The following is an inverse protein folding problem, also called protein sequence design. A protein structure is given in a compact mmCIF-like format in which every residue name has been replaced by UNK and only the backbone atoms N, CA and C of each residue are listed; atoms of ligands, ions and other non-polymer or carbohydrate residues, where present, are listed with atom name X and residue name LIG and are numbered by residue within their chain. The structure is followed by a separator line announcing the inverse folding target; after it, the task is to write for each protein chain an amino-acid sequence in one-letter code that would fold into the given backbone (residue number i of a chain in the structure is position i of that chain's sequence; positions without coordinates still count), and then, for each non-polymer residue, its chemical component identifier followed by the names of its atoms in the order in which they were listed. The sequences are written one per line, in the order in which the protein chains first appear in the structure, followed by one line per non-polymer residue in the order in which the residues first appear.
data_IF_455377868389
#
_entry.id   IF_455377868389
#
_cell.length_a   1.000
_cell.length_b   1.000
_cell.length_c   1.000
_cell.angle_alpha   90.00
_cell.angle_beta   90.00
_cell.angle_gamma   90.00
#
_symmetry.space_group_name_H-M   'P 1'
#
loop_
_entity.id
_entity.type
_entity.pdbx_description
1 polymer ?
#
# COMPACT_ATOMS: atom_id res chain seq x y z
N UNK A 1 -1.59 16.50 9.73
CA UNK A 1 -2.11 16.33 8.75
C UNK A 1 -2.80 14.22 9.23
N UNK A 2 -4.23 14.01 9.27
CA UNK A 2 -4.03 12.48 9.80
C UNK A 2 -4.00 11.88 8.20
N UNK A 3 -4.19 10.48 8.36
CA UNK A 3 -4.11 9.83 6.87
C UNK A 3 -5.38 10.29 5.85
N UNK A 4 -6.34 10.08 6.94
CA UNK A 4 -8.21 10.57 6.50
C UNK A 4 -7.52 11.77 5.35
N UNK A 5 -7.45 12.75 6.44
CA UNK A 5 -7.52 14.43 5.78
C UNK A 5 -6.47 14.20 4.68
N UNK A 6 -5.19 13.53 4.60
CA UNK A 6 -4.68 13.57 3.50
C UNK A 6 -4.66 12.90 2.11
N UNK A 7 -5.55 11.71 2.72
CA UNK A 7 -6.18 10.91 1.41
C UNK A 7 -7.87 11.71 0.82
N UNK A 8 -8.05 12.29 1.37
CA UNK A 8 -9.13 13.43 0.93
C UNK A 8 -9.45 14.37 0.07
N UNK A 9 -7.50 14.93 0.34
CA UNK A 9 -7.30 16.15 -0.16
C UNK A 9 -6.74 15.94 -1.36
N UNK A 10 -6.00 14.52 -1.44
CA UNK A 10 -5.04 14.05 -2.47
C UNK A 10 -5.81 14.46 -3.67
N UNK A 11 -4.28 14.69 -5.01
CA UNK A 11 -5.14 14.90 -6.57
C UNK A 11 -4.90 13.46 -6.75
N UNK A 12 -5.25 12.98 -8.44
CA UNK A 12 -5.12 11.58 -8.58
C UNK A 12 -3.98 10.80 -8.69
N UNK A 13 -2.68 11.84 -9.09
CA UNK A 13 -1.67 11.42 -8.78
C UNK A 13 -1.08 10.56 -7.67
N UNK A 14 -1.24 11.52 -6.84
CA UNK A 14 -1.30 11.22 -5.09
C UNK A 14 -1.71 9.89 -4.59
N UNK A 15 -3.23 10.00 -4.58
CA UNK A 15 -4.17 8.99 -4.95
C UNK A 15 -3.80 7.71 -5.49
N UNK A 16 -3.22 7.48 -6.58
CA UNK A 16 -2.61 6.24 -7.63
C UNK A 16 -1.73 5.81 -6.62
N UNK A 17 -0.71 6.72 -6.61
CA UNK A 17 0.84 6.19 -6.27
C UNK A 17 0.78 6.07 -4.90
N UNK A 18 -0.44 6.32 -3.98
CA UNK A 18 -0.34 6.57 -2.39
C UNK A 18 -1.04 4.53 -2.46
N UNK A 19 -1.40 4.46 -3.24
CA UNK A 19 -2.45 2.79 -3.52
C UNK A 19 -1.32 1.90 -3.95
N UNK A 20 -0.73 2.22 -5.04
CA UNK A 20 0.44 1.03 -5.67
C UNK A 20 1.25 0.95 -4.21
N UNK A 21 1.94 2.44 -3.95
CA UNK A 21 2.30 2.02 -2.73
C UNK A 21 2.03 1.05 -1.38
N UNK A 22 1.10 1.16 -1.39
CA UNK A 22 0.41 0.20 -0.03
C UNK A 22 0.49 -1.37 -0.77
N UNK A 23 0.25 -1.53 -2.28
CA UNK A 23 0.10 -2.71 -3.01
C UNK A 23 2.07 -2.72 -3.08
N UNK A 24 2.85 -1.96 -3.00
CA UNK A 24 4.60 -2.41 -3.41
C UNK A 24 4.81 -3.31 -2.18
N UNK A 25 4.56 -2.35 -1.13
CA UNK A 25 4.70 -2.86 0.21
C UNK A 25 4.30 -4.31 1.05
N UNK A 26 2.97 -4.60 0.18
CA UNK A 26 2.73 -6.07 0.28
C UNK A 26 2.91 -7.03 -0.28
N UNK A 27 3.24 -6.53 -1.40
CA UNK A 27 3.99 -7.40 -2.46
C UNK A 27 4.76 -8.74 -2.01
N UNK A 28 5.44 -9.14 -1.59
CA UNK A 28 6.30 -9.91 -0.79
C UNK A 28 4.71 -10.82 -0.23
N UNK A 29 3.75 -10.95 -0.81
CA UNK A 29 2.57 -12.22 -0.29
C UNK A 29 2.37 -12.81 -1.34
N UNK A 30 2.73 -12.00 -2.65
CA UNK A 30 2.10 -12.52 -3.63
C UNK A 30 3.18 -12.88 -4.62
N UNK A 31 4.69 -12.01 -4.74
CA UNK A 31 5.67 -12.18 -5.32
C UNK A 31 6.86 -12.58 -5.00
N UNK A 32 7.52 -13.39 -5.54
CA UNK A 32 9.23 -14.11 -4.90
C UNK A 32 9.82 -12.48 -4.82
N UNK A 33 10.65 -12.94 -4.19
CA UNK A 33 11.78 -11.53 -3.52
C UNK A 33 12.33 -10.48 -4.30
N UNK A 34 12.51 -10.96 -5.82
CA UNK A 34 13.02 -10.45 -7.01
C UNK A 34 11.84 -9.61 -7.97
N UNK A 35 11.17 -9.97 -7.83
CA UNK A 35 9.51 -10.06 -8.70
C UNK A 35 9.42 -8.00 -8.45
N UNK A 36 9.21 -7.32 -9.88
CA UNK A 36 8.76 -5.81 -9.48
C UNK A 36 7.54 -5.60 -10.41
N UNK A 37 6.40 -6.46 -10.46
CA UNK A 37 5.13 -6.16 -11.66
C UNK A 37 4.68 -4.92 -11.55
N UNK A 38 5.07 -4.13 -10.60
CA UNK A 38 4.04 -2.77 -10.21
C UNK A 38 4.56 -1.68 -10.97
N UNK A 39 6.06 -2.03 -11.17
CA UNK A 39 7.08 -1.02 -11.59
C UNK A 39 6.01 -0.24 -13.12
N UNK A 40 5.80 -0.56 -14.28
CA UNK A 40 4.97 0.24 -15.03
C UNK A 40 3.75 0.90 -14.26
N UNK A 41 2.87 0.38 -13.40
CA UNK A 41 1.72 1.47 -12.41
C UNK A 41 2.87 2.50 -12.19
N UNK A 42 4.08 2.14 -11.44
CA UNK A 42 4.41 3.45 -10.78
C UNK A 42 4.53 4.58 -12.15
N UNK A 43 5.02 4.82 -13.55
CA UNK A 43 5.86 4.92 -14.22
C UNK A 43 4.09 5.70 -15.10
N UNK A 44 2.64 5.42 -14.34
CA UNK A 44 1.34 6.10 -14.69
C UNK A 44 1.04 6.65 -13.93
N UNK A 45 1.10 6.74 -13.16
CA UNK A 45 0.58 7.35 -11.39
C UNK A 45 1.26 8.76 -11.68
N UNK A 46 2.30 9.38 -12.65
CA UNK A 46 2.22 10.93 -13.05
C UNK A 46 1.14 12.19 -13.78
N UNK A 47 0.33 10.85 -14.37
CA UNK A 47 0.04 11.78 -15.10
C UNK A 47 -2.05 11.01 -15.71
N UNK A 48 -1.59 9.75 -15.72
CA UNK A 48 -2.43 8.21 -15.65
C UNK A 48 -1.85 7.64 -17.28
N UNK A 49 -1.14 8.13 -18.02
CA UNK A 49 -1.12 7.80 -18.95
C UNK A 49 -0.77 5.90 -19.10
N UNK A 50 -1.44 5.53 -19.91
CA UNK A 50 -1.68 4.26 -20.07
C UNK A 50 -1.80 3.39 -18.74
N UNK A 51 -2.51 3.96 -17.93
CA UNK A 51 -2.62 3.48 -16.58
C UNK A 51 -3.85 2.05 -16.83
N UNK A 52 -4.81 1.90 -17.51
CA UNK A 52 -5.21 0.91 -17.78
C UNK A 52 -4.85 0.01 -18.57
N UNK A 53 -4.30 0.12 -19.64
CA UNK A 53 -3.48 -0.63 -20.13
C UNK A 53 -2.26 -1.28 -19.25
N UNK A 54 -1.56 -1.05 -18.64
CA UNK A 54 -0.25 -1.41 -17.51
C UNK A 54 -1.00 -1.95 -16.60
N UNK A 55 -2.47 -1.80 -15.76
CA UNK A 55 -3.09 -2.40 -14.89
C UNK A 55 -3.61 -3.57 -15.34
N UNK A 56 -4.27 -3.83 -16.40
CA UNK A 56 -4.60 -4.66 -16.54
C UNK A 56 -2.99 -5.84 -17.20
N UNK A 57 -2.29 -5.19 -17.58
CA UNK A 57 -1.36 -6.15 -17.50
C UNK A 57 -0.56 -6.58 -16.31
N UNK A 58 -0.52 -6.20 -15.42
CA UNK A 58 -0.34 -6.30 -14.03
C UNK A 58 -0.93 -7.26 -13.75
N UNK A 59 -2.92 -7.11 -13.65
CA UNK A 59 -3.39 -8.21 -13.15
C UNK A 59 -2.71 -9.61 -14.13
N UNK A 60 -2.97 -9.99 -15.12
CA UNK A 60 -2.58 -10.69 -15.85
C UNK A 60 -1.56 -11.62 -15.47
N UNK A 61 -0.77 -11.25 -14.86
CA UNK A 61 0.98 -11.44 -14.73
C UNK A 61 0.35 -11.74 -13.24
N UNK A 62 -0.20 -11.34 -12.36
CA UNK A 62 -0.54 -11.45 -10.79
C UNK A 62 -1.45 -12.53 -10.69
N UNK A 63 -2.37 -12.66 -11.66
CA UNK A 63 -3.60 -13.86 -11.54
C UNK A 63 -2.78 -15.61 -11.56
N UNK A 64 -1.45 -15.67 -12.59
CA UNK A 64 -0.97 -16.62 -12.09
C UNK A 64 -0.92 -17.63 -11.40
N UNK A 65 -0.18 -16.69 -10.69
CA UNK A 65 -0.54 -17.33 -8.57
C UNK A 65 -1.30 -18.01 -8.53
N UNK A 66 -1.09 -19.03 -7.60
CA UNK A 66 -2.14 -19.59 -6.36
C UNK A 66 -1.90 -18.85 -5.46
N UNK A 67 -2.72 -18.56 -4.87
CA UNK A 67 -3.04 -17.97 -3.58
C UNK A 67 -3.60 -18.23 -2.37
N UNK A 68 -2.72 -18.72 -1.26
CA UNK A 68 -3.47 -19.25 0.13
C UNK A 68 -4.24 -18.26 0.54
N UNK A 69 -5.50 -18.97 1.26
CA UNK A 69 -6.31 -18.18 1.70
C UNK A 69 -5.18 -17.05 3.11
N UNK A 70 -6.11 -15.96 3.51
CA UNK A 70 -5.22 -15.05 4.34
C UNK A 70 -4.46 -13.59 4.00
N UNK A 71 -3.65 -12.98 4.59
CA UNK A 71 -3.28 -12.08 4.10
C UNK A 71 -3.15 -11.75 2.35
N UNK A 72 -2.44 -12.96 1.09
CA UNK A 72 -2.22 -12.47 0.49
C UNK A 72 -3.15 -12.58 -0.54
N UNK A 73 -4.81 -13.34 0.21
CA UNK A 73 -6.04 -13.29 -0.46
C UNK A 73 -6.23 -11.74 -0.58
N UNK A 74 -6.09 -11.13 0.23
CA UNK A 74 -6.64 -9.51 0.16
C UNK A 74 -5.51 -8.37 -0.46
N UNK A 75 -4.35 -9.03 -0.36
CA UNK A 75 -3.78 -8.35 -1.45
C UNK A 75 -3.87 -8.31 -2.64
N UNK A 76 -4.84 -9.25 -3.20
CA UNK A 76 -4.82 -9.82 -4.44
C UNK A 76 -6.32 -9.10 -4.92
N UNK A 77 -7.45 -9.28 -3.52
CA UNK A 77 -8.11 -8.11 -3.91
C UNK A 77 -8.58 -7.24 -3.87
N UNK A 78 -7.35 -6.14 -3.40
CA UNK A 78 -6.81 -5.16 -3.58
C UNK A 78 -6.01 -4.84 -4.52
N UNK A 79 -5.20 -5.17 -5.09
CA UNK A 79 -5.24 -5.32 -6.79
C UNK A 79 -6.04 -5.13 -7.99
N UNK A 80 -7.56 -6.25 -7.81
CA UNK A 80 -8.72 -6.64 -8.27
C UNK A 80 -9.27 -5.41 -8.29
N UNK A 81 -8.82 -4.74 -7.42
CA UNK A 81 -10.15 -3.74 -7.04
C UNK A 81 -9.67 -1.91 -7.47
N UNK A 82 -8.39 -2.65 -8.22
CA UNK A 82 -7.95 -0.83 -8.76
C UNK A 82 -8.68 -0.27 -9.83
N UNK A 83 -9.07 1.03 -9.60
CA UNK A 83 -10.15 1.52 -10.66
C UNK A 83 -9.23 1.14 -12.25
N UNK A 84 -9.69 0.68 -13.34
CA UNK A 84 -9.15 1.69 -14.95
C UNK A 84 -9.51 2.68 -15.37
N UNK A 85 -9.95 3.44 -14.66
CA UNK A 85 -10.55 4.61 -14.76
C UNK A 85 -9.48 5.74 -13.62
N UNK A 86 -8.72 6.30 -14.45
CA UNK A 86 -7.39 7.51 -13.48
C UNK A 86 -8.43 8.79 -13.14
N UNK A 87 -9.32 8.76 -12.30
CA UNK A 87 -10.43 9.52 -11.67
C UNK A 87 -10.67 9.94 -10.41
N UNK A 88 -10.43 10.94 -9.71
CA UNK A 88 -10.71 11.17 -8.66
C UNK A 88 -11.59 10.41 -7.74
N UNK A 89 -12.49 10.19 -8.11
CA UNK A 89 -13.62 9.41 -7.32
C UNK A 89 -13.16 7.84 -6.93
N UNK A 90 -13.15 7.30 -7.86
CA UNK A 90 -12.46 5.95 -7.81
C UNK A 90 -11.54 5.77 -7.11
N UNK A 91 -10.29 6.49 -7.64
CA UNK A 91 -8.88 6.21 -6.56
C UNK A 91 -9.05 6.68 -5.66
N UNK A 92 -9.51 7.29 -4.92
CA UNK A 92 -9.99 8.15 -3.20
C UNK A 92 -10.31 6.92 -3.13
N UNK A 93 -11.72 5.87 -2.99
CA UNK A 93 -12.12 4.71 -2.88
C UNK A 93 -11.20 3.70 -2.60
N UNK A 94 -10.61 3.53 -4.01
CA UNK A 94 -9.35 2.67 -3.75
C UNK A 94 -7.89 3.04 -2.66
N UNK A 95 -7.68 4.00 -2.84
CA UNK A 95 -6.72 4.41 -2.07
C UNK A 95 -7.26 4.22 -0.85
N UNK A 96 -8.19 4.70 0.02
CA UNK A 96 -8.82 4.72 1.32
C UNK A 96 -8.80 2.73 1.66
N UNK A 97 -9.64 2.12 0.71
CA UNK A 97 -9.20 1.03 0.64
C UNK A 97 -7.62 -0.18 1.20
N UNK A 98 -6.81 0.79 -0.03
CA UNK A 98 -5.31 0.16 0.04
C UNK A 98 -4.85 0.73 1.44
N UNK A 99 -5.25 1.50 2.18
CA UNK A 99 -4.88 2.15 2.86
C UNK A 99 -4.91 1.65 4.05
N UNK A 100 -6.17 1.01 4.36
CA UNK A 100 -6.95 -0.15 5.72
C UNK A 100 -6.25 -1.21 5.25
N UNK A 101 -6.07 -1.53 4.04
CA UNK A 101 -5.90 -3.25 4.35
C UNK A 101 -4.09 -3.37 4.06
N UNK A 102 -3.00 -2.64 3.61
CA UNK A 102 -2.22 -2.75 4.19
C UNK A 102 -1.60 -2.60 6.00
N UNK A 103 -2.50 -1.71 6.61
CA UNK A 103 -2.51 -2.08 7.97
C UNK A 103 -2.90 -3.41 8.42
N UNK A 104 -4.27 -3.64 8.36
CA UNK A 104 -4.45 -5.32 8.22
C UNK A 104 -3.30 -5.90 8.03
N UNK A 105 -3.01 -6.09 7.14
CA UNK A 105 -1.34 -6.50 6.42
C UNK A 105 -0.69 -6.72 7.33
N UNK A 106 0.05 -5.79 8.28
CA UNK A 106 1.08 -5.63 8.52
C UNK A 106 0.49 -6.05 10.06
N UNK A 107 -0.61 -5.52 10.67
CA UNK A 107 -0.83 -6.02 11.84
C UNK A 107 -1.16 -7.36 12.29
N UNK A 108 -1.34 -8.36 11.23
CA UNK A 108 -1.06 -9.68 11.15
C UNK A 108 0.39 -10.05 11.83
N UNK A 109 1.74 -9.68 11.25
CA UNK A 109 2.53 -9.76 11.44
C UNK A 109 3.20 -9.17 13.00
N UNK A 110 2.62 -8.68 13.44
CA UNK A 110 2.86 -7.81 15.11
C UNK A 110 2.66 -8.86 16.35
N UNK A 111 1.39 -9.62 15.85
CA UNK A 111 1.45 -10.48 16.84
C UNK A 111 2.31 -12.32 16.56
N UNK A 112 2.73 -12.33 17.43
CA UNK A 112 3.66 -13.56 17.61
C UNK A 112 2.57 -14.92 16.62
N UNK A 113 1.70 -15.06 17.20
CA UNK A 113 0.46 -16.19 17.13
C UNK A 113 -0.34 -15.93 15.83
N UNK A 114 -0.09 -14.62 15.92
CA UNK A 114 -1.04 -13.88 14.28
C UNK A 114 -2.54 -13.91 14.68
N UNK A 115 -2.63 -13.52 16.20
CA UNK A 115 -4.05 -13.36 16.67
C UNK A 115 -4.35 -11.81 16.25
N UNK A 116 -5.18 -11.66 15.87
CA UNK A 116 -5.54 -10.12 15.38
C UNK A 116 -6.74 -9.75 16.70
N UNK A 117 -6.26 -8.69 17.26
CA UNK A 117 -7.42 -8.20 18.29
C UNK A 117 -8.88 -7.97 17.98
N UNK A 118 -9.84 -7.68 18.70
CA UNK A 118 -10.78 -8.34 18.72
C UNK A 118 -11.45 -7.21 18.11
N UNK A 119 -11.03 -5.63 18.37
CA UNK A 119 -11.03 -4.58 18.05
C UNK A 119 -9.68 -3.60 17.07
N UNK A 120 -9.84 -4.74 16.13
CA UNK A 120 -8.80 -4.28 15.20
C UNK A 120 -9.00 -3.43 14.35
N UNK A 121 -10.11 -2.76 13.67
CA UNK A 121 -10.73 -2.22 13.20
C UNK A 121 -11.04 -1.00 13.55
N UNK A 122 -11.51 -1.06 15.07
CA UNK A 122 -11.83 0.41 15.22
C UNK A 122 -9.91 0.55 15.97
N UNK A 123 -9.07 0.23 16.39
CA UNK A 123 -8.50 0.83 16.30
C UNK A 123 -7.58 1.58 14.98
N UNK A 124 -7.34 0.70 13.91
CA UNK A 124 -7.28 1.02 13.02
C UNK A 124 -7.39 2.35 12.24
N UNK A 125 -8.97 2.70 12.38
CA UNK A 125 -9.55 3.33 12.09
C UNK A 125 -9.32 5.09 13.29
N UNK A 126 -9.12 4.77 14.10
CA UNK A 126 -8.79 5.81 15.14
C UNK A 126 -6.95 5.81 14.91
N UNK A 127 -6.46 5.25 14.63
CA UNK A 127 -4.87 5.28 14.04
C UNK A 127 -5.16 5.88 12.67
N UNK A 128 -5.84 5.73 11.83
CA UNK A 128 -5.94 6.81 10.36
C UNK A 128 -6.72 7.93 10.65
N UNK A 129 -7.58 7.99 11.57
CA UNK A 129 -7.90 9.77 11.70
C UNK A 129 -6.99 10.48 12.40
N UNK A 130 -5.96 9.98 13.29
CA UNK A 130 -4.75 11.02 13.76
C UNK A 130 -4.88 10.78 15.73
N UNK A 131 -6.39 10.01 16.00
CA UNK A 131 -5.87 9.93 17.10
C UNK A 131 -5.16 8.47 17.69
N UNK A 132 -5.27 8.94 19.27
CA UNK A 132 -3.93 7.60 19.98
C UNK A 132 -4.25 6.27 19.75
N UNK A 133 -3.90 5.46 19.46
CA UNK A 133 -4.37 4.46 18.63
C UNK A 133 -3.42 3.17 19.49
N UNK A 134 -3.72 2.30 20.40
CA UNK A 134 -2.59 1.23 20.78
C UNK A 134 -2.30 -0.01 19.56
N UNK A 135 -1.69 0.69 18.23
CA UNK A 135 -1.29 -0.73 17.45
C UNK A 135 0.40 -0.83 17.74
N UNK A 136 0.51 -2.12 16.57
CA UNK A 136 1.89 -2.83 17.16
C UNK A 136 2.26 -2.31 15.93
N UNK A 137 3.86 -2.55 16.31
CA UNK A 137 5.01 -1.40 15.49
C UNK A 137 5.20 -1.51 13.83
N UNK A 138 4.62 -2.55 13.64
CA UNK A 138 4.29 -2.26 12.22
C UNK A 138 3.46 -2.01 11.40
N UNK A 139 2.23 -1.74 12.00
CA UNK A 139 1.11 -0.98 11.74
C UNK A 139 1.61 0.61 12.28
N UNK A 140 2.28 0.72 13.26
CA UNK A 140 2.59 1.94 13.52
C UNK A 140 3.78 2.47 12.60
N UNK A 141 4.63 2.06 12.12
CA UNK A 141 5.91 2.15 10.84
C UNK A 141 4.96 2.43 9.46
N UNK A 142 3.85 1.63 9.49
CA UNK A 142 3.26 1.13 8.12
C UNK A 142 2.50 2.87 8.06
N UNK A 143 1.63 3.26 9.14
CA UNK A 143 0.70 4.42 9.35
C UNK A 143 1.88 5.59 8.27
N UNK A 144 3.15 5.86 9.44
CA UNK A 144 3.86 6.50 8.97
C UNK A 144 4.24 6.87 7.75
N UNK A 145 4.81 5.45 7.03
CA UNK A 145 5.00 5.69 5.61
C UNK A 145 4.33 6.20 4.59
N UNK A 146 2.82 5.48 5.27
CA UNK A 146 1.67 6.11 4.26
C UNK A 146 1.43 7.73 4.34
N UNK A 147 1.37 8.57 5.67
CA UNK A 147 1.47 9.73 5.69
C UNK A 147 2.74 10.43 5.47
N UNK A 148 3.51 9.95 4.68
CA UNK A 148 5.01 10.70 4.39
C UNK A 148 4.86 10.21 3.31
N UNK A 149 4.20 9.51 2.56
CA UNK A 149 4.33 9.26 1.35
C UNK A 149 3.29 10.27 0.58
N UNK A 150 1.64 10.34 0.96
CA UNK A 150 1.42 11.60 0.59
C UNK A 150 1.48 13.40 0.88
N UNK A 151 2.23 13.38 1.87
CA UNK A 151 3.07 14.24 2.40
C UNK A 151 4.12 14.83 1.25
N UNK A 152 4.77 13.94 1.06
CA UNK A 152 5.87 14.17 -0.34
C UNK A 152 5.37 14.49 -1.82
N UNK A 153 3.95 13.72 -2.21
CA UNK A 153 3.52 14.10 -2.90
C UNK A 153 2.29 15.20 -3.02
N UNK A 154 2.27 15.55 -2.11
CA UNK A 154 1.15 16.86 -2.19
C UNK A 154 2.62 18.05 -2.01
N UNK A 155 3.19 17.79 -1.56
CA UNK A 155 4.55 19.38 -1.87
C UNK A 155 5.42 19.29 -2.68
N UNK A 156 4.84 18.45 -3.93
CA UNK A 156 5.81 18.30 -5.62
C UNK A 156 4.69 18.25 -6.25
N UNK A 157 3.54 18.53 -5.92
CA UNK A 157 1.86 18.49 -6.92
C UNK A 157 2.49 20.06 -7.88
N UNK A 158 2.17 20.00 -9.28
CA UNK A 158 2.27 21.18 -9.85
C UNK A 158 3.74 21.77 -10.25
N UNK A 159 4.95 21.38 -9.60
CA UNK A 159 6.49 21.59 -9.16
C UNK A 159 6.69 20.74 -10.90
N UNK A 160 8.30 21.57 -10.99
CA UNK A 160 9.02 20.92 -12.17
C UNK A 160 9.84 19.56 -11.10
N UNK A 161 9.67 19.51 -9.66
CA UNK A 161 10.04 18.45 -9.34
C UNK A 161 8.74 17.26 -8.97
N UNK A 162 8.03 17.18 -9.58
CA UNK A 162 6.61 16.24 -9.46
C UNK A 162 7.65 14.87 -9.42
N UNK A 163 7.58 14.16 -10.78
CA UNK A 163 8.97 13.26 -10.87
C UNK A 163 9.64 13.13 -9.74
N UNK A 164 10.13 13.81 -9.18
CA UNK A 164 11.52 13.47 -7.87
C UNK A 164 10.51 13.21 -6.74
N UNK A 165 9.46 13.84 -6.38
CA UNK A 165 8.13 13.07 -5.39
C UNK A 165 8.02 11.33 -5.60
N UNK A 166 7.25 11.53 -7.29
CA UNK A 166 7.15 9.47 -7.32
C UNK A 166 8.39 9.00 -7.04
N UNK A 167 9.65 9.56 -7.44
CA UNK A 167 10.85 8.54 -7.34
C UNK A 167 10.91 8.29 -5.36
N UNK A 168 10.70 9.61 -4.91
CA UNK A 168 10.88 9.13 -3.35
C UNK A 168 10.01 8.39 -2.73
N UNK A 169 8.73 8.44 -3.23
CA UNK A 169 7.73 7.50 -2.51
C UNK A 169 7.75 6.04 -3.01
N UNK A 170 8.24 5.83 -4.08
CA UNK A 170 8.55 4.34 -4.52
C UNK A 170 10.12 3.79 -3.47
N UNK A 171 10.87 4.41 -3.35
CA UNK A 171 11.75 4.57 -2.47
C UNK A 171 11.72 3.58 -1.15
N UNK A 172 10.59 5.25 -0.68
CA UNK A 172 10.16 4.37 0.82
C UNK A 172 9.31 3.11 0.51
N UNK A 173 8.40 3.08 -0.50
CA UNK A 173 7.50 1.79 -0.61
C UNK A 173 8.95 0.54 -0.63
N UNK A 174 9.96 0.45 -1.68
CA UNK A 174 11.06 -0.76 -1.36
C UNK A 174 11.42 -0.74 -0.10
N UNK A 175 11.95 0.31 0.64
CA UNK A 175 11.89 -0.37 1.95
C UNK A 175 11.23 -0.62 2.75
N UNK A 176 9.80 -0.15 2.88
CA UNK A 176 8.81 -0.53 3.62
C UNK A 176 8.63 -2.49 2.95
N UNK A 177 8.50 -2.43 2.00
CA UNK A 177 8.46 -3.80 0.93
C UNK A 177 9.70 -5.05 1.88
N UNK A 178 10.91 -4.11 1.95
CA UNK A 178 12.05 -5.09 2.52
C UNK A 178 11.97 -5.45 4.35
N UNK A 179 11.28 -4.30 4.76
CA UNK A 179 11.06 -4.20 6.48
C UNK A 179 10.11 -5.62 6.33
N UNK A 180 8.78 -5.60 5.72
CA UNK A 180 7.99 -6.87 5.75
C UNK A 180 8.31 -8.15 5.37
N UNK A 181 9.34 -8.22 4.14
CA UNK A 181 9.69 -9.47 3.82
C UNK A 181 10.86 -9.50 5.03
N UNK A 182 11.34 -9.05 5.58
CA UNK A 182 12.43 -9.31 6.84
C UNK A 182 11.72 -10.15 7.76
N UNK A 183 10.54 -9.38 8.40
CA UNK A 183 9.58 -10.27 9.45
C UNK A 183 8.91 -11.23 9.19
N UNK A 184 8.68 -11.70 7.54
CA UNK A 184 7.64 -12.86 7.32
C UNK A 184 9.26 -13.66 7.60
N UNK A 185 10.18 -13.43 6.71
CA UNK A 185 11.40 -14.29 6.96
C UNK A 185 11.33 -15.07 8.00
N UNK A 186 11.66 -14.15 9.60
CA UNK A 186 11.93 -14.52 10.36
C UNK A 186 11.27 -15.09 11.23
N UNK A 187 9.46 -14.69 10.88
CA UNK A 187 8.28 -15.23 11.63
C UNK A 187 8.36 -17.38 10.91
N UNK A 188 8.49 -17.19 9.48
CA UNK A 188 9.00 -18.75 8.76
C UNK A 188 9.74 -19.44 9.91
N UNK A 189 10.96 -18.81 9.94
CA UNK A 189 12.20 -19.30 10.31
C UNK A 189 11.73 -20.03 12.00
N UNK A 190 10.97 -18.83 13.16
CA UNK A 190 10.70 -19.44 14.14
C UNK A 190 9.34 -20.65 14.23
N UNK A 191 9.01 -20.92 13.27
CA UNK A 191 7.98 -21.96 12.90
C UNK A 191 8.48 -23.54 12.49
N UNK A 192 9.99 -23.40 12.35
CA UNK A 192 10.83 -24.15 11.53
C UNK A 192 11.49 -24.97 12.65
#
# INVERSE_FOLDING_TARGET
MSLLELIGRADERALAAGAVACLERCLPLLAGPEAEPLRPLWASCENGREWAIRLAAVRTEMEQASVSDGPAALVRAMLGAAPSDFAAGPLREWADACSLVALRVHGRFDAPDGDVPADEEDLLKAARSGEPAAVGPLVAGELERQVRILEILAETTGTAGSGAGLRKALDLSTEGRRVLRAVMSRRARGRS
#
